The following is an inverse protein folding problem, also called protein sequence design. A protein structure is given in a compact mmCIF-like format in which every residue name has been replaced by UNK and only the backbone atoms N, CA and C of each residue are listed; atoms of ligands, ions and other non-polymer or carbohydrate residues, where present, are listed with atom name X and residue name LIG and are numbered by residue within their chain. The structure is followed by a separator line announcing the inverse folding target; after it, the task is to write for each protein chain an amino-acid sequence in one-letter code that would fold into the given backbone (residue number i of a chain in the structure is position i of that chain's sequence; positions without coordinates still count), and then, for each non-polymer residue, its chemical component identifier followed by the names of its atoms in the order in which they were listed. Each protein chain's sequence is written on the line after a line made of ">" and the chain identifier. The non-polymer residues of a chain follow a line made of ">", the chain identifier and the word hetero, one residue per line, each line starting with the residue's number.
data_IF_765200186484
#
_entry.id   IF_765200186484
#
_cell.length_a   1.000
_cell.length_b   1.000
_cell.length_c   1.000
_cell.angle_alpha   90.00
_cell.angle_beta   90.00
_cell.angle_gamma   90.00
#
_symmetry.space_group_name_H-M   'P 1'
#
loop_
_entity.id
_entity.type
_entity.pdbx_description
1 polymer ?
#
# COMPACT_ATOMS: atom_id res chain seq x y z
N UNK A 1 28.68 -7.52 -6.72
CA UNK A 1 27.30 -6.79 -5.93
C UNK A 1 26.02 -7.27 -6.31
N UNK A 2 25.07 -7.53 -5.94
CA UNK A 2 23.93 -7.91 -6.06
C UNK A 2 23.27 -7.38 -5.66
N UNK A 3 22.02 -6.61 -5.80
CA UNK A 3 21.14 -5.81 -5.64
C UNK A 3 20.05 -7.17 -5.52
N UNK A 4 19.72 -7.85 -4.21
CA UNK A 4 18.35 -8.07 -3.52
C UNK A 4 17.65 -7.33 -2.93
N UNK A 5 17.39 -6.09 -3.95
CA UNK A 5 15.98 -5.25 -3.91
C UNK A 5 15.13 -6.06 -3.44
N UNK A 6 14.71 -5.61 -2.27
CA UNK A 6 12.97 -5.63 -2.21
C UNK A 6 12.32 -4.88 -2.78
N UNK A 7 11.65 -5.09 -3.54
CA UNK A 7 10.72 -3.77 -4.31
C UNK A 7 9.09 -3.96 -3.69
N UNK A 8 9.18 -2.75 -3.15
CA UNK A 8 7.67 -2.73 -2.18
C UNK A 8 6.47 -1.45 -3.09
N UNK A 9 5.47 -2.44 -3.44
CA UNK A 9 4.99 -0.94 -3.85
C UNK A 9 3.98 -0.65 -2.21
N UNK A 10 4.01 1.21 -3.24
CA UNK A 10 3.88 1.78 -1.78
C UNK A 10 2.76 2.84 -2.65
N UNK A 11 1.59 3.56 -1.59
CA UNK A 11 0.36 4.16 -1.99
C UNK A 11 1.07 5.38 -1.27
N UNK A 12 0.96 6.57 -1.78
CA UNK A 12 0.77 7.88 -1.98
C UNK A 12 -0.48 9.01 -2.11
N UNK A 13 -0.47 9.51 -0.34
CA UNK A 13 -1.90 9.91 -0.24
C UNK A 13 -1.80 11.87 0.34
N UNK A 14 -2.60 12.99 -0.17
CA UNK A 14 -2.47 13.79 0.87
C UNK A 14 -3.56 14.07 1.79
N UNK A 15 -3.42 13.84 3.30
CA UNK A 15 -4.26 14.27 4.48
C UNK A 15 -3.95 15.59 5.15
N UNK A 16 -4.80 15.97 5.01
CA UNK A 16 -4.53 17.98 6.14
C UNK A 16 -3.23 18.32 6.17
N UNK A 17 -2.84 18.73 4.67
CA UNK A 17 -1.87 19.62 4.27
C UNK A 17 -0.49 18.51 4.28
N UNK A 18 -0.50 17.33 4.49
CA UNK A 18 0.83 16.31 4.66
C UNK A 18 0.39 14.94 4.15
N UNK A 19 1.77 14.62 3.30
CA UNK A 19 2.19 13.64 2.86
C UNK A 19 1.95 12.13 3.29
N UNK A 20 1.49 11.56 3.19
CA UNK A 20 1.53 10.27 3.68
C UNK A 20 1.75 8.98 2.71
N UNK A 21 2.50 8.31 3.20
CA UNK A 21 3.20 6.74 2.70
C UNK A 21 2.46 5.42 2.63
N UNK A 22 1.92 4.68 2.57
CA UNK A 22 2.14 3.28 3.27
C UNK A 22 2.39 2.43 2.14
N UNK A 23 3.00 1.71 2.83
CA UNK A 23 3.70 0.15 1.86
C UNK A 23 2.22 -0.91 1.79
N UNK A 24 2.14 -1.16 0.62
CA UNK A 24 1.33 -2.04 -0.08
C UNK A 24 1.13 -3.29 0.29
N UNK A 25 2.43 -3.77 -0.78
CA UNK A 25 2.88 -5.13 -0.89
C UNK A 25 4.24 -5.27 -1.18
N UNK A 26 4.77 -6.51 -1.05
CA UNK A 26 6.54 -6.85 -1.88
C UNK A 26 6.37 -7.30 -3.10
N UNK A 27 6.79 -6.55 -3.99
CA UNK A 27 7.09 -7.23 -5.20
C UNK A 27 7.57 -8.67 -5.68
N UNK A 28 8.19 -9.00 -4.59
CA UNK A 28 8.07 -10.54 -4.84
C UNK A 28 6.69 -12.07 -4.67
N UNK A 29 6.11 -11.19 -3.84
CA UNK A 29 5.37 -12.27 -3.44
C UNK A 29 3.59 -11.85 -4.20
N UNK A 30 3.56 -10.41 -5.15
CA UNK A 30 2.54 -9.68 -5.36
C UNK A 30 2.82 -9.38 -6.48
N UNK A 31 1.90 -9.15 -7.75
CA UNK A 31 1.69 -8.68 -8.99
C UNK A 31 2.06 -7.35 -8.59
N UNK A 32 2.42 -6.52 -9.66
CA UNK A 32 2.03 -5.32 -9.99
C UNK A 32 -0.04 -4.79 -10.15
N UNK A 33 -0.76 -6.10 -10.70
CA UNK A 33 -2.00 -5.80 -10.81
C UNK A 33 -2.61 -5.79 -9.60
N UNK A 34 -2.43 -6.63 -8.63
CA UNK A 34 -2.77 -6.67 -7.22
C UNK A 34 -2.36 -5.86 -6.31
N UNK A 35 -1.45 -5.45 -6.46
CA UNK A 35 -0.83 -3.90 -6.16
C UNK A 35 -1.79 -3.04 -6.31
N UNK A 36 -1.34 -2.78 -7.44
CA UNK A 36 -2.82 -1.53 -8.35
C UNK A 36 -3.93 -1.85 -7.40
N UNK A 37 -4.50 -2.87 -7.56
CA UNK A 37 -6.23 -3.13 -7.60
C UNK A 37 -6.04 -2.85 -5.63
N UNK A 38 -5.53 -3.68 -4.88
CA UNK A 38 -5.26 -2.93 -3.31
C UNK A 38 -5.22 -1.42 -3.38
N UNK A 39 -4.38 -0.89 -4.08
CA UNK A 39 -4.37 0.85 -3.91
C UNK A 39 -5.35 1.15 -4.53
N UNK A 40 -5.69 0.90 -5.30
CA UNK A 40 -7.47 1.37 -6.03
C UNK A 40 -8.15 1.80 -4.33
N UNK A 41 -8.18 0.57 -4.04
CA UNK A 41 -9.59 0.05 -3.12
C UNK A 41 -9.21 1.02 -1.30
N UNK A 42 -7.99 0.86 -1.46
CA UNK A 42 -7.60 1.59 -0.45
C UNK A 42 -7.66 3.45 -0.47
N UNK A 43 -7.01 3.78 -1.66
CA UNK A 43 -7.43 5.48 -2.44
C UNK A 43 -8.73 5.76 -2.00
N UNK A 44 -9.93 4.59 -2.89
CA UNK A 44 -11.00 4.61 -2.50
C UNK A 44 -11.54 5.24 -1.32
N UNK A 45 -10.73 4.50 -0.29
CA UNK A 45 -11.83 4.74 0.79
C UNK A 45 -10.94 6.96 1.61
N UNK A 46 -9.65 7.07 0.82
CA UNK A 46 -9.23 8.33 0.78
C UNK A 46 -10.26 8.85 0.66
N UNK A 47 -10.55 8.79 -1.48
CA UNK A 47 -11.30 9.73 -1.53
C UNK A 47 -12.97 10.11 -0.98
N UNK A 48 -13.27 8.71 -0.10
CA UNK A 48 -14.34 8.76 0.90
C UNK A 48 -14.27 9.84 2.11
N UNK A 49 -12.99 10.53 2.40
CA UNK A 49 -13.24 10.91 3.55
C UNK A 49 -12.81 9.96 4.62
N UNK A 50 -12.35 8.62 4.48
CA UNK A 50 -11.94 7.93 5.65
C UNK A 50 -10.43 7.06 5.27
N UNK A 51 -9.39 7.99 5.05
CA UNK A 51 -8.23 7.38 5.25
C UNK A 51 -7.84 6.64 6.28
N UNK A 52 -8.51 6.62 7.74
CA UNK A 52 -7.99 5.42 8.29
C UNK A 52 -8.60 3.85 8.28
N UNK A 53 -9.61 4.12 7.16
CA UNK A 53 -10.14 2.59 6.38
C UNK A 53 -9.24 2.49 5.26
N UNK A 54 -8.32 3.13 5.23
CA UNK A 54 -7.32 3.08 3.96
C UNK A 54 -6.02 2.80 4.10
N UNK A 55 -5.72 3.30 5.38
CA UNK A 55 -4.31 2.94 6.05
C UNK A 55 -4.88 1.61 6.42
N UNK A 56 -5.66 1.14 7.31
CA UNK A 56 -6.53 -0.28 7.92
C UNK A 56 -6.20 -1.56 6.71
N UNK A 57 -6.70 -1.01 5.07
CA UNK A 57 -6.69 -2.15 4.44
C UNK A 57 -6.11 -2.32 3.51
N UNK A 58 -5.12 -1.05 3.43
CA UNK A 58 -3.61 -1.14 2.71
C UNK A 58 -2.51 -1.86 4.13
N UNK A 59 -2.57 -1.53 5.26
CA UNK A 59 -2.04 -2.19 6.67
C UNK A 59 -1.87 -3.63 6.10
N UNK A 60 -3.55 -4.19 6.38
CA UNK A 60 -4.02 -5.54 6.44
C UNK A 60 -3.46 -6.42 5.44
N UNK A 61 -3.56 -5.82 4.08
CA UNK A 61 -2.53 -6.50 2.90
C UNK A 61 -1.14 -6.25 3.25
N UNK A 62 -0.64 -5.15 3.72
CA UNK A 62 1.00 -5.42 4.13
C UNK A 62 0.80 -6.12 4.73
N UNK A 63 0.55 -6.54 6.19
CA UNK A 63 0.00 -7.68 7.55
C UNK A 63 0.62 -9.01 6.72
N UNK A 64 -0.48 -9.35 6.02
CA UNK A 64 -0.74 -10.36 5.05
C UNK A 64 0.99 -10.65 3.93
N UNK A 65 1.02 -9.63 3.46
CA UNK A 65 3.00 -9.77 2.70
C UNK A 65 3.90 -9.84 3.49
N UNK A 66 3.86 -9.56 4.73
CA UNK A 66 4.64 -9.69 5.42
C UNK A 66 5.28 -10.79 6.65
N UNK A 67 4.47 -11.10 7.01
CA UNK A 67 4.53 -12.81 8.00
C UNK A 67 4.85 -13.83 7.57
N UNK A 68 4.91 -14.21 6.25
CA UNK A 68 5.03 -15.44 5.76
C UNK A 68 6.42 -15.20 4.95
#
# INVERSE_FOLDING_TARGET
>A
MTPSRAQTYQAQYRKGGRTRRVPIARHDKTTEDEARKLAKEGMGQVTKGDPHSAEDRIGKAWGKYRLT
#
